data_IF_790848754750
#
_entry.id   IF_790848754750
#
_cell.length_a   1.000
_cell.length_b   1.000
_cell.length_c   1.000
_cell.angle_alpha   90.00
_cell.angle_beta   90.00
_cell.angle_gamma   90.00
#
_symmetry.space_group_name_H-M   'P 1'
#
loop_
_entity.id
_entity.type
_entity.pdbx_description
1 polymer ?
#
# COMPACT_ATOMS: atom_id res chain seq x y z
N UNK A 1 20.91 -4.85 1.56
CA UNK A 1 20.32 -3.83 1.50
C UNK A 1 20.91 -2.37 2.21
N UNK A 2 21.71 -1.35 1.87
CA UNK A 2 21.54 -0.76 2.82
C UNK A 2 20.13 0.45 2.95
N UNK A 3 19.87 0.88 3.52
CA UNK A 3 18.22 1.34 3.56
C UNK A 3 17.94 2.17 5.16
N UNK A 4 17.14 2.84 5.32
CA UNK A 4 17.02 3.82 6.39
C UNK A 4 16.24 3.08 7.28
N UNK A 5 16.75 3.14 8.62
CA UNK A 5 16.15 2.61 9.49
C UNK A 5 15.91 3.35 10.89
N UNK A 6 16.66 4.69 10.74
CA UNK A 6 16.34 5.93 11.60
C UNK A 6 16.63 6.98 11.40
N UNK A 7 16.26 8.23 11.66
CA UNK A 7 16.29 9.60 11.56
C UNK A 7 17.71 9.61 10.79
N UNK A 8 18.57 9.77 9.42
CA UNK A 8 19.30 10.45 9.10
C UNK A 8 20.38 9.17 9.00
N UNK A 9 20.19 7.98 9.52
CA UNK A 9 20.38 6.58 9.82
C UNK A 9 20.20 5.51 8.91
N UNK A 10 21.68 5.26 8.05
CA UNK A 10 20.66 4.01 7.23
C UNK A 10 21.82 2.72 7.97
N UNK A 11 21.14 1.85 7.91
CA UNK A 11 21.35 0.42 8.39
C UNK A 11 21.35 -0.54 7.04
N UNK A 12 22.14 -2.42 7.24
CA UNK A 12 21.91 -2.99 6.46
C UNK A 12 20.59 -3.89 7.00
N UNK A 13 19.48 -3.88 6.01
CA UNK A 13 18.91 -5.02 6.19
C UNK A 13 18.64 -6.29 4.93
N UNK A 14 18.25 -7.27 5.51
CA UNK A 14 18.08 -8.57 4.42
C UNK A 14 16.99 -7.66 3.35
N UNK A 15 17.22 -8.38 2.07
CA UNK A 15 16.47 -7.79 1.02
C UNK A 15 15.48 -8.74 1.03
N UNK A 16 14.87 -9.37 1.29
CA UNK A 16 13.74 -10.24 1.71
C UNK A 16 12.63 -9.66 2.58
N UNK A 17 13.44 -8.74 3.71
CA UNK A 17 12.50 -7.81 4.85
C UNK A 17 12.45 -6.66 3.77
N UNK A 18 13.36 -5.93 2.87
CA UNK A 18 13.07 -4.79 1.97
C UNK A 18 12.19 -4.94 1.41
N UNK A 19 11.54 -6.13 0.84
CA UNK A 19 10.50 -6.46 -0.57
C UNK A 19 9.29 -6.46 0.46
N UNK A 20 9.38 -7.04 1.58
CA UNK A 20 8.19 -7.25 2.19
C UNK A 20 7.61 -5.74 2.66
N UNK A 21 8.57 -5.21 3.50
CA UNK A 21 8.59 -3.96 3.51
C UNK A 21 7.66 -2.55 2.32
N UNK A 22 8.16 -3.13 1.32
CA UNK A 22 7.87 -1.83 -0.18
C UNK A 22 6.25 -2.26 -0.22
N UNK A 23 6.17 -3.87 -0.49
CA UNK A 23 4.69 -4.45 -0.18
C UNK A 23 3.53 -4.27 0.33
N UNK A 24 3.93 -3.96 2.00
CA UNK A 24 2.94 -3.28 3.09
C UNK A 24 2.72 -2.28 2.75
N UNK A 25 3.99 -1.78 1.94
CA UNK A 25 3.71 -0.15 2.02
C UNK A 25 2.67 0.62 0.91
N UNK A 26 2.94 -0.39 -0.49
CA UNK A 26 2.09 -0.14 -1.47
C UNK A 26 0.59 -0.96 -0.95
N UNK A 27 0.49 -1.89 -0.09
CA UNK A 27 -0.98 -1.71 0.11
C UNK A 27 -1.25 -1.11 1.02
N UNK A 28 -0.53 -0.41 1.97
CA UNK A 28 -1.10 0.71 2.72
C UNK A 28 -1.66 1.98 1.99
N UNK A 29 -0.88 2.35 1.15
CA UNK A 29 -1.11 3.38 0.67
C UNK A 29 -2.21 3.51 -0.86
N UNK A 30 -2.49 2.10 -1.12
CA UNK A 30 -3.46 1.69 -1.94
C UNK A 30 -4.73 1.64 -1.25
N UNK A 31 -4.75 1.12 0.19
CA UNK A 31 -6.27 1.80 1.01
C UNK A 31 -6.26 3.14 1.08
N UNK A 32 -5.18 3.93 1.50
CA UNK A 32 -5.26 5.65 1.39
C UNK A 32 -6.17 5.92 -0.06
N UNK A 33 -5.41 5.74 -1.06
CA UNK A 33 -6.01 6.67 -2.21
C UNK A 33 -7.18 5.60 -2.56
N UNK A 34 -7.54 4.65 -2.44
CA UNK A 34 -9.62 4.21 -2.60
C UNK A 34 -10.09 5.30 -1.36
N UNK A 35 -9.91 5.56 -0.01
CA UNK A 35 -10.22 6.94 0.23
C UNK A 35 -10.12 7.88 -0.56
N UNK A 36 -9.41 8.69 -1.12
CA UNK A 36 -9.31 9.52 -2.02
C UNK A 36 -10.35 9.44 -2.78
N UNK A 37 -10.32 8.38 -3.49
CA UNK A 37 -10.84 8.00 -4.62
C UNK A 37 -12.73 8.47 -4.51
N UNK A 38 -12.71 7.53 -3.50
CA UNK A 38 -14.79 7.94 -2.87
C UNK A 38 -15.13 9.30 -2.86
N UNK A 39 -14.10 9.73 -1.88
CA UNK A 39 -14.26 11.37 -1.51
C UNK A 39 -13.71 12.54 -3.05
N UNK A 40 -13.34 11.64 -4.49
CA UNK A 40 -13.77 12.74 -4.98
C UNK A 40 -14.49 12.12 -5.71
N UNK A 41 -15.77 11.53 -5.61
CA UNK A 41 -17.19 10.60 -6.47
C UNK A 41 -16.79 9.56 -7.60
N UNK A 42 -15.51 9.46 -7.46
CA UNK A 42 -14.68 7.65 -7.99
C UNK A 42 -15.39 6.61 -7.75
N UNK A 43 -15.25 5.82 -8.52
CA UNK A 43 -15.43 4.34 -8.19
C UNK A 43 -14.52 3.59 -7.51
N UNK A 44 -14.58 3.14 -6.26
CA UNK A 44 -13.89 2.37 -5.98
C UNK A 44 -13.81 0.29 -6.41
N UNK A 45 -12.61 0.17 -6.69
CA UNK A 45 -12.46 -1.01 -7.42
C UNK A 45 -12.43 -2.10 -6.11
N UNK A 46 -13.00 -3.41 -6.86
CA UNK A 46 -12.48 -4.40 -5.65
C UNK A 46 -11.14 -4.88 -5.76
N UNK A 47 -10.78 -4.83 -4.09
CA UNK A 47 -8.92 -5.39 -4.15
C UNK A 47 -8.58 -6.67 -4.01
N UNK A 48 -9.55 -6.99 -2.60
CA UNK A 48 -9.34 -8.11 -1.77
C UNK A 48 -10.72 -8.95 -1.35
N UNK A 49 -11.93 -7.97 -2.22
CA UNK A 49 -12.94 -8.28 -1.53
C UNK A 49 -14.34 -7.13 -2.51
N UNK A 50 -15.38 -7.38 -2.64
CA UNK A 50 -16.45 -6.67 -3.63
C UNK A 50 -15.90 -5.36 -2.74
N UNK A 51 -16.38 -4.14 -4.25
CA UNK A 51 -16.64 -2.82 -3.13
C UNK A 51 -17.58 -2.70 -3.26
N UNK A 52 -17.92 -1.45 -3.00
CA UNK A 52 -19.77 -0.94 -2.95
C UNK A 52 -20.09 -0.36 -4.19
N UNK A 53 -18.74 -0.58 -5.33
CA UNK A 53 -19.18 0.05 -7.14
C UNK A 53 -18.78 -0.78 -8.21
N UNK A 54 -17.90 -2.36 -7.33
CA UNK A 54 -17.73 -3.31 -7.99
C UNK A 54 -17.84 -4.40 -7.36
N UNK A 55 -19.25 -5.12 -7.66
CA UNK A 55 -19.36 -6.09 -6.81
C UNK A 55 -18.31 -7.55 -7.52
N UNK A 56 -17.78 -8.51 -6.78
CA UNK A 56 -17.77 -9.56 -7.23
C UNK A 56 -19.21 -9.97 -7.80
N UNK A 57 -19.27 -10.43 -9.33
CA UNK A 57 -19.84 -11.05 -10.50
C UNK A 57 -20.14 -12.15 -9.70
#
# INVERSE_FOLDING_TARGET
MRFFTGPGTTGEIPRIDWLWFLLNDQIHHRGQFSIYLRMADGQVPSIYGPSADEPWM
#
